data_IF_651644359510
#
_entry.id   IF_651644359510
#
_cell.length_a   1.000
_cell.length_b   1.000
_cell.length_c   1.000
_cell.angle_alpha   90.00
_cell.angle_beta   90.00
_cell.angle_gamma   90.00
#
_symmetry.space_group_name_H-M   'P 1'
#
loop_
_entity.id
_entity.type
_entity.pdbx_description
1 polymer ?
#
# COMPACT_ATOMS: atom_id res chain seq x y z
N UNK A 1 2.67 1.09 20.83
CA UNK A 1 3.30 0.32 19.89
C UNK A 1 2.38 -0.90 19.99
N UNK A 2 2.14 -1.94 20.91
CA UNK A 2 1.52 -2.90 21.07
C UNK A 2 0.13 -2.92 20.35
N UNK A 3 -0.91 -1.79 21.20
CA UNK A 3 -2.30 -1.39 20.64
C UNK A 3 -2.46 -1.38 19.11
N UNK A 4 -1.30 -0.32 18.52
CA UNK A 4 -1.27 -0.21 17.08
C UNK A 4 -1.26 -1.55 16.12
N UNK A 5 -0.22 -2.60 16.66
CA UNK A 5 0.25 -3.81 16.47
C UNK A 5 -0.95 -4.87 15.61
N UNK A 6 -1.67 -4.79 17.10
CA UNK A 6 -3.17 -5.67 17.14
C UNK A 6 -3.85 -4.84 16.30
N UNK A 7 -4.30 -3.28 16.29
CA UNK A 7 -5.56 -2.80 15.14
C UNK A 7 -4.86 -3.50 13.70
N UNK A 8 -4.01 -3.06 13.65
CA UNK A 8 -2.99 -3.22 12.61
C UNK A 8 -3.33 -4.69 11.60
N UNK A 9 -3.55 -5.37 12.57
CA UNK A 9 -3.65 -7.05 12.30
C UNK A 9 -4.85 -7.33 12.12
N UNK A 10 -5.71 -6.64 12.59
CA UNK A 10 -7.23 -6.43 12.33
C UNK A 10 -7.97 -5.80 11.13
N UNK A 11 -7.36 -5.22 10.64
CA UNK A 11 -7.47 -4.31 9.49
C UNK A 11 -6.98 -4.74 8.31
N UNK A 12 -5.80 -5.78 8.60
CA UNK A 12 -5.32 -7.01 7.09
C UNK A 12 -6.28 -7.53 6.95
N UNK A 13 -7.24 -8.52 7.96
CA UNK A 13 -8.43 -9.20 7.76
C UNK A 13 -9.21 -8.72 6.88
N UNK A 14 -9.48 -7.66 6.69
CA UNK A 14 -10.44 -6.65 5.18
C UNK A 14 -9.74 -6.03 4.16
N UNK A 15 -8.26 -5.95 4.60
CA UNK A 15 -7.54 -5.00 3.08
C UNK A 15 -6.77 -6.10 2.56
N UNK A 16 -6.71 -6.90 2.86
CA UNK A 16 -6.18 -8.07 1.93
C UNK A 16 -6.67 -8.44 0.48
N UNK A 17 -7.90 -8.64 0.84
CA UNK A 17 -8.54 -8.75 -0.44
C UNK A 17 -9.28 -7.15 -1.06
N UNK A 18 -8.59 -6.19 -0.77
CA UNK A 18 -9.02 -5.12 -1.56
C UNK A 18 -7.34 -4.63 -2.04
N UNK A 19 -6.25 -4.68 -1.39
CA UNK A 19 -5.00 -4.51 -1.80
C UNK A 19 -4.77 -5.70 -2.81
N UNK A 20 -4.73 -5.09 -4.11
CA UNK A 20 -4.90 -6.17 -5.25
C UNK A 20 -3.33 -6.56 -5.50
N UNK A 21 -3.22 -7.64 -6.32
CA UNK A 21 -1.72 -8.38 -6.18
C UNK A 21 -0.86 -7.51 -7.39
N UNK A 22 -1.24 -6.48 -7.85
CA UNK A 22 -0.22 -4.82 -8.30
C UNK A 22 0.56 -4.77 -7.30
N UNK A 23 0.37 -4.63 -5.63
CA UNK A 23 0.44 -3.79 -4.17
C UNK A 23 1.57 -5.00 -4.14
N UNK A 24 2.89 -4.76 -4.13
CA UNK A 24 3.76 -5.81 -3.59
C UNK A 24 4.69 -4.71 -2.20
N UNK A 25 4.37 -3.54 -2.13
CA UNK A 25 4.86 -3.17 -0.53
C UNK A 25 3.50 -3.03 0.56
N UNK A 26 4.73 -2.88 1.97
CA UNK A 26 3.63 -3.55 2.85
C UNK A 26 2.51 -4.98 3.05
N UNK A 27 2.66 -5.75 1.90
CA UNK A 27 2.15 -7.15 2.01
C UNK A 27 2.79 -7.71 2.48
N UNK A 28 2.77 -8.85 3.27
CA UNK A 28 2.87 -10.22 3.85
C UNK A 28 3.58 -10.92 2.32
N UNK A 29 4.90 -11.40 2.74
CA UNK A 29 5.15 -12.49 1.66
C UNK A 29 5.60 -11.91 0.25
N UNK A 30 5.71 -10.47 0.54
CA UNK A 30 6.17 -10.14 -1.15
C UNK A 30 7.07 -9.36 -0.60
N UNK A 31 8.31 -8.54 -2.04
CA UNK A 31 9.09 -8.39 -1.91
C UNK A 31 9.30 -7.06 -2.95
N UNK A 32 10.08 -6.21 -2.59
CA UNK A 32 10.92 -5.26 -3.54
C UNK A 32 11.70 -5.99 -4.80
N UNK A 33 12.07 -7.28 -4.24
CA UNK A 33 12.99 -8.05 -4.96
C UNK A 33 12.01 -8.47 -6.36
N UNK A 34 10.88 -9.49 -6.44
CA UNK A 34 10.39 -9.62 -7.12
C UNK A 34 9.81 -8.50 -8.47
N UNK A 35 9.76 -7.59 -8.08
CA UNK A 35 8.96 -6.71 -8.96
C UNK A 35 10.38 -6.09 -9.71
N UNK A 36 11.33 -5.80 -8.81
CA UNK A 36 12.97 -5.89 -9.69
C UNK A 36 13.35 -6.72 -10.76
N UNK A 37 13.20 -7.77 -10.23
CA UNK A 37 13.14 -9.26 -11.18
C UNK A 37 12.46 -9.11 -13.00
N UNK A 38 11.11 -8.88 -12.84
CA UNK A 38 10.28 -8.45 -13.56
C UNK A 38 10.61 -7.44 -14.42
N UNK A 39 10.69 -6.31 -13.71
CA UNK A 39 11.15 -5.10 -14.26
C UNK A 39 12.36 -5.31 -15.31
N UNK A 40 13.22 -6.20 -14.67
CA UNK A 40 14.94 -6.75 -15.80
C UNK A 40 14.17 -7.79 -16.70
N UNK A 41 13.24 -8.44 -16.49
CA UNK A 41 12.79 -9.74 -17.40
C UNK A 41 12.31 -8.92 -18.69
N UNK A 42 11.56 -7.55 -18.58
CA UNK A 42 11.02 -7.13 -19.34
C UNK A 42 11.70 -6.37 -19.96
N UNK A 43 12.62 -5.96 -19.48
CA UNK A 43 13.67 -5.01 -20.31
C UNK A 43 14.44 -5.63 -21.12
N UNK A 44 15.23 -6.87 -20.63
CA UNK A 44 15.90 -7.66 -21.36
C UNK A 44 15.19 -8.33 -22.72
N UNK A 45 13.58 -8.28 -22.51
CA UNK A 45 13.25 -9.11 -23.82
C UNK A 45 13.12 -7.72 -24.18
N UNK A 46 12.39 -7.46 -24.38
CA UNK A 46 12.29 -6.05 -25.22
C UNK A 46 13.51 -5.19 -26.11
N UNK A 47 14.67 -5.80 -25.21
CA UNK A 47 15.54 -5.08 -25.69
C UNK A 47 16.48 -6.69 -27.12
N UNK A 48 15.98 -7.54 -26.72
CA UNK A 48 16.31 -9.37 -27.43
C UNK A 48 15.01 -8.37 -28.87
N UNK A 49 14.26 -8.41 -28.87
CA UNK A 49 13.58 -8.59 -29.83
C UNK A 49 13.17 -6.59 -30.71
N UNK A 50 13.95 -6.16 -30.68
CA UNK A 50 14.45 -4.82 -30.48
C UNK A 50 12.98 -3.81 -30.73
N UNK A 51 12.02 -4.05 -29.35
CA UNK A 51 10.97 -3.62 -29.26
C UNK A 51 11.11 -1.98 -28.66
N UNK A 52 10.81 -1.13 -28.68
CA UNK A 52 10.83 0.72 -28.65
C UNK A 52 10.02 -0.09 -27.39
N UNK A 53 10.52 1.03 -26.27
CA UNK A 53 9.92 0.48 -24.61
C UNK A 53 9.85 1.87 -24.05
N UNK A 54 9.13 2.57 -22.98
CA UNK A 54 9.18 3.72 -22.45
C UNK A 54 8.23 3.50 -20.96
N UNK A 55 9.29 3.40 -19.30
CA UNK A 55 9.50 3.46 -18.59
C UNK A 55 9.15 4.65 -17.85
N UNK A 56 7.47 4.81 -16.90
CA UNK A 56 7.41 6.11 -16.11
C UNK A 56 7.45 5.38 -15.21
N UNK A 57 8.59 6.21 -14.04
CA UNK A 57 8.58 5.74 -12.63
C UNK A 57 8.00 6.96 -11.85
N UNK A 58 6.84 6.85 -10.92
CA UNK A 58 6.09 7.77 -10.39
C UNK A 58 6.49 7.46 -8.86
N UNK A 59 7.42 8.41 -7.97
CA UNK A 59 7.75 8.37 -6.92
C UNK A 59 6.72 10.04 -5.57
N UNK A 60 6.39 9.31 -4.54
CA UNK A 60 5.77 9.94 -3.91
C UNK A 60 6.86 11.21 -2.96
N UNK A 61 7.12 11.99 -2.72
CA UNK A 61 7.66 12.84 -1.77
C UNK A 61 7.19 12.80 -0.46
N UNK A 62 7.73 12.34 0.54
CA UNK A 62 7.13 12.45 1.78
C UNK A 62 5.83 11.73 1.93
N UNK A 63 5.59 10.81 1.31
CA UNK A 63 4.25 9.64 0.95
C UNK A 63 3.05 9.96 2.40
N UNK A 64 3.61 9.70 3.79
CA UNK A 64 3.43 9.83 4.77
C UNK A 64 2.55 10.95 4.97
N UNK A 65 3.56 12.16 4.79
CA UNK A 65 3.16 12.99 5.76
C UNK A 65 2.76 14.21 4.79
N UNK A 66 2.97 13.92 3.65
CA UNK A 66 1.63 14.30 2.81
C UNK A 66 0.15 14.10 2.57
N UNK A 67 -0.66 12.39 3.66
CA UNK A 67 -1.77 12.31 3.32
C UNK A 67 -2.43 12.99 3.99
N UNK A 68 -3.64 13.23 3.72
CA UNK A 68 -4.99 13.81 4.62
C UNK A 68 -5.36 12.81 4.99
N UNK A 69 -5.29 13.26 6.70
CA UNK A 69 -5.45 12.51 7.82
C UNK A 69 -6.95 12.36 7.98
N UNK A 70 -7.63 13.64 7.41
CA UNK A 70 -9.28 13.36 7.42
C UNK A 70 -10.06 12.89 6.56
N UNK A 71 -8.98 12.58 5.37
CA UNK A 71 -9.73 11.34 4.25
C UNK A 71 -9.49 10.37 4.49
N UNK A 72 -8.67 9.66 5.44
CA UNK A 72 -8.77 8.33 5.49
C UNK A 72 -9.96 7.23 6.51
N UNK A 73 -10.64 7.92 6.99
CA UNK A 73 -12.25 7.46 7.61
C UNK A 73 -12.76 7.31 6.14
N UNK A 74 -13.05 7.94 5.90
CA UNK A 74 -13.79 8.15 4.92
C UNK A 74 -13.90 7.07 3.93
N UNK A 75 -12.25 6.66 3.03
CA UNK A 75 -11.67 5.67 2.66
C UNK A 75 -11.78 4.21 3.18
N UNK A 76 -12.15 4.59 4.60
CA UNK A 76 -12.10 3.30 5.17
C UNK A 76 -13.49 2.40 5.18
N UNK A 77 -14.50 3.75 5.14
CA UNK A 77 -15.88 3.50 5.06
C UNK A 77 -16.40 3.22 3.32
N UNK A 78 -15.47 3.20 2.79
CA UNK A 78 -16.07 2.76 1.09
C UNK A 78 -15.63 2.04 1.50
N UNK A 79 -14.92 1.30 1.83
CA UNK A 79 -13.95 -0.20 1.58
C UNK A 79 -14.85 -1.23 3.02
N UNK A 80 -15.69 -1.08 3.04
CA UNK A 80 -16.20 -1.64 4.66
C UNK A 80 -16.13 -1.85 5.68
N UNK A 81 -14.80 -1.04 6.11
CA UNK A 81 -14.10 -1.72 7.22
C UNK A 81 -15.46 -1.15 8.72
N UNK A 82 -15.24 -1.95 9.04
CA UNK A 82 -16.10 -2.04 10.80
C UNK A 82 -15.64 -0.09 11.24
N UNK A 83 -17.04 0.36 11.86
CA UNK A 83 -16.94 1.70 12.66
C UNK A 83 -15.98 1.44 13.56
N UNK A 84 -16.35 0.62 14.37
CA UNK A 84 -15.61 0.54 15.54
C UNK A 84 -13.50 0.28 15.39
N UNK A 85 -13.58 -0.15 13.92
CA UNK A 85 -11.92 -0.53 13.87
C UNK A 85 -11.75 1.36 13.10
N UNK A 86 -12.43 1.98 12.26
CA UNK A 86 -12.32 3.14 12.02
C UNK A 86 -12.31 3.80 13.27
N UNK A 87 -12.81 4.39 13.66
CA UNK A 87 -12.82 4.88 15.59
C UNK A 87 -11.41 4.51 15.75
N UNK A 88 -11.11 3.42 16.40
CA UNK A 88 -10.06 3.57 16.83
C UNK A 88 -8.75 3.42 16.08
N UNK A 89 -8.78 3.39 14.48
CA UNK A 89 -7.55 4.25 13.74
C UNK A 89 -7.70 5.49 14.06
N UNK A 90 -8.80 6.26 14.08
CA UNK A 90 -8.25 8.06 14.29
C UNK A 90 -8.10 8.06 15.72
N UNK A 91 -8.34 7.65 16.70
CA UNK A 91 -7.80 7.65 18.01
C UNK A 91 -6.29 7.72 17.72
N UNK A 92 -5.87 6.39 17.18
CA UNK A 92 -4.18 6.31 16.65
C UNK A 92 -3.86 7.67 16.24
N UNK A 93 -4.47 7.89 15.14
CA UNK A 93 -4.04 9.03 14.45
C UNK A 93 -3.93 10.56 14.73
N UNK A 94 -4.74 10.54 15.94
CA UNK A 94 -4.56 12.21 16.85
C UNK A 94 -3.71 12.17 18.11
N UNK A 95 -3.32 11.26 18.36
CA UNK A 95 -2.11 10.91 19.37
C UNK A 95 -0.67 11.08 19.02
N UNK A 96 -0.83 11.00 17.52
CA UNK A 96 0.98 11.50 16.88
C UNK A 96 0.92 12.91 16.39
N UNK A 97 0.02 13.46 16.23
CA UNK A 97 0.19 15.39 15.86
C UNK A 97 0.67 15.93 17.37
#
# INVERSE_FOLDING_TARGET
>A
KIFSIILCKRLETYTSGIIGNYQCGFQKGKTTTDQLHTIRQILEKTKEYNIDTYHLLIDFKAAYDSINRGKLPEAMLEFNIPKKLISLTRMTLIRVS
#
